data_IF_471907066683
#
_entry.id   IF_471907066683
#
_cell.length_a   1.000
_cell.length_b   1.000
_cell.length_c   1.000
_cell.angle_alpha   90.00
_cell.angle_beta   90.00
_cell.angle_gamma   90.00
#
_symmetry.space_group_name_H-M   'P 1'
#
loop_
_entity.id
_entity.type
_entity.pdbx_description
1 polymer ?
#
# COMPACT_ATOMS: atom_id res chain seq x y z
N UNK A 1 -137.49 33.58 70.80
CA UNK A 1 -136.52 32.60 69.62
C UNK A 1 -137.04 32.77 69.03
N UNK A 2 -136.62 33.61 68.07
CA UNK A 2 -136.74 33.85 66.82
C UNK A 2 -135.63 34.87 66.12
N UNK A 3 -135.38 35.89 66.94
CA UNK A 3 -134.29 36.62 66.14
C UNK A 3 -133.28 36.04 65.25
N UNK A 4 -132.39 34.60 66.10
CA UNK A 4 -131.56 33.99 65.56
C UNK A 4 -131.43 33.06 64.38
N UNK A 5 -132.67 32.96 63.32
CA UNK A 5 -133.22 31.99 62.33
C UNK A 5 -132.75 32.96 60.94
N UNK A 6 -133.40 34.09 61.36
CA UNK A 6 -133.15 35.47 59.74
C UNK A 6 -131.49 35.60 59.75
N UNK A 7 -130.70 35.53 60.89
CA UNK A 7 -129.17 35.95 60.69
C UNK A 7 -128.37 34.82 60.10
N UNK A 8 -128.77 33.50 59.81
CA UNK A 8 -128.76 32.68 59.09
C UNK A 8 -128.57 32.42 57.96
N UNK A 9 -129.70 33.25 57.49
CA UNK A 9 -129.83 32.75 56.10
C UNK A 9 -129.24 34.03 54.92
N UNK A 10 -128.97 35.11 55.50
CA UNK A 10 -128.60 36.59 54.97
C UNK A 10 -126.95 36.35 54.63
N UNK A 11 -126.22 35.00 55.56
CA UNK A 11 -124.68 35.20 55.77
C UNK A 11 -124.64 34.25 54.71
N UNK A 12 -124.87 33.13 54.41
CA UNK A 12 -124.92 31.68 53.81
C UNK A 12 -124.92 32.52 51.81
N UNK A 13 -126.19 32.75 51.77
CA UNK A 13 -126.53 34.14 50.84
C UNK A 13 -125.57 34.78 50.00
N UNK A 14 -124.66 35.13 50.68
CA UNK A 14 -123.48 36.34 50.54
C UNK A 14 -122.56 35.35 50.47
N UNK A 15 -122.33 34.71 50.73
CA UNK A 15 -120.92 33.48 50.76
C UNK A 15 -121.06 32.92 49.22
N UNK A 16 -122.08 32.34 49.11
CA UNK A 16 -122.22 31.94 47.26
C UNK A 16 -122.10 32.97 46.75
N UNK A 17 -122.87 33.85 46.92
CA UNK A 17 -122.94 35.02 45.70
C UNK A 17 -121.12 35.43 45.31
N UNK A 18 -120.21 35.54 46.62
CA UNK A 18 -118.92 36.07 46.40
C UNK A 18 -118.02 34.39 45.51
N UNK A 19 -118.45 33.48 45.77
CA UNK A 19 -117.74 32.21 44.88
C UNK A 19 -117.99 32.50 43.63
N UNK A 20 -119.04 32.64 43.45
CA UNK A 20 -119.39 33.14 42.07
C UNK A 20 -118.80 33.79 40.94
N UNK A 21 -118.71 35.18 41.83
CA UNK A 21 -118.01 36.20 41.33
C UNK A 21 -115.99 35.78 41.14
N UNK A 22 -115.62 35.22 41.99
CA UNK A 22 -114.57 34.63 42.27
C UNK A 22 -113.74 33.60 40.80
N UNK A 23 -115.19 32.60 40.70
CA UNK A 23 -115.11 32.04 39.73
C UNK A 23 -115.02 32.30 38.35
N UNK A 24 -115.95 33.77 38.73
CA UNK A 24 -116.06 33.93 37.03
C UNK A 24 -114.98 35.01 36.72
N UNK A 25 -114.33 35.63 37.98
CA UNK A 25 -113.14 36.25 37.70
C UNK A 25 -111.73 35.63 37.15
N UNK A 26 -111.76 34.16 37.65
CA UNK A 26 -111.05 33.64 37.47
C UNK A 26 -111.49 32.78 35.75
N UNK A 27 -112.40 32.67 35.32
CA UNK A 27 -112.53 31.67 34.32
C UNK A 27 -112.17 33.00 33.19
N UNK A 28 -112.98 34.10 33.58
CA UNK A 28 -112.14 35.61 32.76
C UNK A 28 -111.22 35.82 32.36
N UNK A 29 -109.80 35.54 32.98
CA UNK A 29 -108.51 35.18 33.26
C UNK A 29 -107.82 34.34 32.38
N UNK A 30 -108.27 33.10 32.27
CA UNK A 30 -108.47 31.91 31.91
C UNK A 30 -108.70 32.25 30.34
N UNK A 31 -109.81 32.75 29.62
CA UNK A 31 -110.06 32.87 28.77
C UNK A 31 -109.44 34.00 28.20
N UNK A 32 -108.76 35.45 28.81
CA UNK A 32 -107.57 36.06 28.47
C UNK A 32 -106.46 35.25 28.25
N UNK A 33 -105.75 34.70 28.95
CA UNK A 33 -105.07 33.84 28.37
C UNK A 33 -105.33 32.43 27.09
N UNK A 34 -105.88 31.95 26.90
CA UNK A 34 -106.42 31.26 25.73
C UNK A 34 -106.33 32.49 24.53
N UNK A 35 -107.05 33.73 24.87
CA UNK A 35 -106.78 34.24 23.76
C UNK A 35 -105.91 35.02 23.33
N UNK A 36 -104.88 35.25 24.06
CA UNK A 36 -103.73 35.57 24.01
C UNK A 36 -102.37 34.45 23.65
N UNK A 37 -103.06 33.33 23.42
CA UNK A 37 -101.51 32.29 23.57
C UNK A 37 -101.83 31.88 21.82
N UNK A 38 -102.83 32.50 21.01
CA UNK A 38 -102.19 32.52 19.45
C UNK A 38 -101.31 33.28 19.19
N UNK A 39 -100.59 34.67 19.87
CA UNK A 39 -99.86 35.42 19.77
C UNK A 39 -98.41 35.45 19.43
N UNK A 40 -98.52 34.19 20.96
CA UNK A 40 -97.61 33.30 21.70
C UNK A 40 -96.60 32.46 21.21
N UNK A 41 -97.66 31.37 20.37
CA UNK A 41 -96.81 30.31 19.59
C UNK A 41 -96.53 30.30 18.00
N UNK A 42 -96.50 32.06 17.43
CA UNK A 42 -95.84 32.43 16.76
C UNK A 42 -94.67 32.25 16.69
N UNK A 43 -94.30 33.13 17.75
CA UNK A 43 -92.89 33.34 18.07
C UNK A 43 -91.91 32.07 18.18
N UNK A 44 -92.90 30.92 18.33
CA UNK A 44 -92.18 29.39 18.81
C UNK A 44 -92.10 28.39 17.91
N UNK A 45 -91.60 28.80 16.40
CA UNK A 45 -91.43 28.16 15.23
C UNK A 45 -90.12 27.14 15.66
N UNK A 46 -90.34 26.25 15.30
CA UNK A 46 -89.04 25.81 15.46
C UNK A 46 -87.79 25.90 14.12
N UNK A 47 -86.76 26.57 14.67
CA UNK A 47 -85.82 27.10 13.04
C UNK A 47 -85.36 25.60 11.99
N UNK A 48 -85.99 26.43 11.02
CA UNK A 48 -86.05 25.45 9.17
C UNK A 48 -84.21 25.01 9.58
N UNK A 49 -84.09 23.72 9.66
CA UNK A 49 -82.33 23.54 9.86
C UNK A 49 -81.99 22.80 8.00
N UNK A 50 -83.28 22.58 7.29
CA UNK A 50 -82.96 22.06 5.96
C UNK A 50 -81.66 22.99 5.34
N UNK A 51 -81.60 24.60 5.58
CA UNK A 51 -80.46 24.78 4.64
C UNK A 51 -79.06 24.63 5.44
N UNK A 52 -79.24 24.36 6.71
CA UNK A 52 -77.97 23.93 7.53
C UNK A 52 -77.10 22.57 7.01
N UNK A 53 -78.21 21.61 6.90
CA UNK A 53 -77.63 19.97 6.67
C UNK A 53 -77.26 20.43 4.86
N UNK A 54 -78.11 20.84 4.30
CA UNK A 54 -77.67 21.23 2.71
C UNK A 54 -76.46 21.41 2.92
N UNK A 55 -75.77 22.36 3.65
CA UNK A 55 -74.72 22.62 3.57
C UNK A 55 -73.55 21.88 3.67
N UNK A 56 -74.11 20.97 4.91
CA UNK A 56 -73.30 20.07 5.62
C UNK A 56 -73.25 18.96 4.65
N UNK A 57 -74.07 18.45 3.77
CA UNK A 57 -74.44 17.34 2.73
C UNK A 57 -73.03 17.80 1.45
N UNK A 58 -72.94 18.92 0.93
CA UNK A 58 -72.06 19.81 -0.05
C UNK A 58 -70.73 19.62 0.72
N UNK A 59 -70.76 20.05 1.80
CA UNK A 59 -69.32 20.20 2.04
C UNK A 59 -68.55 18.41 2.57
N UNK A 60 -69.61 17.40 2.81
CA UNK A 60 -69.15 15.88 2.79
C UNK A 60 -68.68 15.60 1.64
N UNK A 61 -69.66 15.59 0.36
CA UNK A 61 -69.65 15.81 -1.27
C UNK A 61 -68.18 16.49 -1.62
N UNK A 62 -67.72 17.54 -1.07
CA UNK A 62 -66.51 17.99 -1.54
C UNK A 62 -65.54 17.60 -1.35
N UNK A 63 -65.20 16.83 -0.05
CA UNK A 63 -64.56 16.14 0.82
C UNK A 63 -64.38 14.97 0.01
N UNK A 64 -65.13 14.17 -0.41
CA UNK A 64 -65.09 12.68 -1.21
C UNK A 64 -64.57 12.88 -2.90
N UNK A 65 -64.85 13.98 -2.99
CA UNK A 65 -64.21 14.70 -4.70
C UNK A 65 -62.54 14.75 -4.19
N UNK A 66 -62.14 15.50 -3.29
CA UNK A 66 -61.29 15.16 -2.93
C UNK A 66 -59.87 13.97 -2.78
N UNK A 67 -60.84 13.39 -1.82
CA UNK A 67 -59.92 12.14 -1.40
C UNK A 67 -60.20 10.98 -2.52
N UNK A 68 -60.92 11.05 -3.54
CA UNK A 68 -61.42 10.25 -5.22
C UNK A 68 -59.66 10.80 -5.80
N UNK A 69 -59.61 12.05 -5.60
CA UNK A 69 -58.31 12.34 -6.51
C UNK A 69 -56.79 12.21 -6.11
N UNK A 70 -56.92 11.93 -4.32
CA UNK A 70 -55.60 11.31 -3.61
C UNK A 70 -55.52 10.17 -3.62
N UNK A 71 -57.05 9.37 -3.59
CA UNK A 71 -56.68 7.50 -4.06
C UNK A 71 -56.13 7.42 -5.64
N UNK A 72 -56.50 8.24 -6.40
CA UNK A 72 -56.40 7.87 -7.63
C UNK A 72 -54.68 8.29 -8.04
N UNK A 73 -54.01 9.23 -6.86
CA UNK A 73 -52.63 9.57 -7.49
C UNK A 73 -51.86 8.65 -7.10
N UNK A 74 -51.07 8.51 -8.41
CA UNK A 74 -49.44 7.72 -8.47
C UNK A 74 -48.93 7.19 -7.65
N UNK A 75 -48.62 8.49 -6.28
CA UNK A 75 -48.22 8.10 -5.33
C UNK A 75 -48.10 7.03 -4.06
N UNK A 76 -49.62 6.68 -4.30
CA UNK A 76 -50.23 5.56 -3.44
C UNK A 76 -49.96 4.09 -4.11
N UNK A 77 -49.69 3.85 -5.52
CA UNK A 77 -49.03 3.06 -5.88
C UNK A 77 -47.67 2.53 -6.04
N UNK A 78 -47.33 3.23 -5.31
CA UNK A 78 -45.66 3.15 -5.35
C UNK A 78 -45.09 2.89 -3.54
N UNK A 79 -44.76 1.31 -3.22
CA UNK A 79 -44.79 1.59 -2.10
C UNK A 79 -43.06 2.05 -1.85
N UNK A 80 -42.77 2.35 -0.67
CA UNK A 80 -41.70 2.72 -0.17
C UNK A 80 -40.56 1.64 -0.88
N UNK A 81 -40.35 0.74 -0.39
CA UNK A 81 -39.85 -0.70 -0.54
C UNK A 81 -39.98 -1.06 -2.01
N UNK A 82 -40.51 -0.57 -3.24
CA UNK A 82 -40.26 -0.32 -4.61
C UNK A 82 -39.40 0.58 -4.69
N UNK A 83 -39.56 1.41 -4.87
CA UNK A 83 -38.58 2.79 -4.82
C UNK A 83 -37.04 2.38 -4.05
N UNK A 84 -37.09 1.86 -3.02
CA UNK A 84 -35.90 1.24 -2.07
C UNK A 84 -34.88 0.23 -2.45
N UNK A 85 -36.25 -0.71 -3.55
CA UNK A 85 -35.55 -1.66 -4.93
C UNK A 85 -35.04 -1.13 -5.99
N UNK A 86 -36.26 -0.21 -6.62
CA UNK A 86 -35.60 0.09 -7.14
C UNK A 86 -34.01 1.16 -7.41
N UNK A 87 -33.66 1.49 -6.48
CA UNK A 87 -32.38 2.76 -5.72
C UNK A 87 -31.47 1.12 -5.44
N UNK A 88 -31.55 0.45 -5.09
CA UNK A 88 -30.60 -0.78 -5.11
C UNK A 88 -30.09 -1.17 -6.39
N UNK A 89 -31.33 -1.72 -7.35
CA UNK A 89 -30.62 -1.70 -8.25
C UNK A 89 -30.00 -1.40 -9.11
N UNK A 90 -30.20 0.08 -9.47
CA UNK A 90 -29.87 1.38 -10.05
C UNK A 90 -28.37 1.51 -10.09
N UNK A 91 -28.61 1.81 -8.14
CA UNK A 91 -26.96 1.83 -7.43
C UNK A 91 -26.09 0.71 -7.47
N UNK A 92 -26.81 -0.64 -7.53
CA UNK A 92 -25.64 -2.16 -8.01
C UNK A 92 -25.41 -1.94 -9.15
N UNK A 93 -26.46 -1.11 -10.41
CA UNK A 93 -25.57 -1.40 -11.77
C UNK A 93 -24.28 -0.48 -12.02
N UNK A 94 -24.64 1.02 -11.33
CA UNK A 94 -23.49 1.93 -11.26
C UNK A 94 -22.50 1.68 -10.50
N UNK A 95 -22.61 0.58 -8.96
CA UNK A 95 -21.41 0.88 -8.36
C UNK A 95 -20.47 -0.74 -9.04
N UNK A 96 -21.72 -1.71 -10.00
CA UNK A 96 -20.60 -2.86 -10.38
C UNK A 96 -19.85 -2.39 -11.91
N UNK A 97 -20.14 -1.41 -12.68
CA UNK A 97 -19.78 -0.56 -13.78
C UNK A 97 -18.33 0.44 -13.26
N UNK A 98 -18.55 1.17 -12.31
CA UNK A 98 -17.46 1.58 -11.22
C UNK A 98 -15.95 1.07 -10.95
N UNK A 99 -16.70 -0.14 -10.29
CA UNK A 99 -15.56 -1.44 -9.83
C UNK A 99 -15.09 -1.77 -10.95
N UNK A 100 -15.51 -2.16 -12.43
CA UNK A 100 -15.26 -2.85 -12.99
C UNK A 100 -14.21 -1.93 -13.65
N UNK A 101 -14.30 -0.43 -13.87
CA UNK A 101 -13.14 0.42 -14.27
C UNK A 101 -12.30 -0.14 -13.63
N UNK A 102 -12.24 0.95 -12.12
CA UNK A 102 -11.70 0.63 -11.46
C UNK A 102 -10.35 -0.76 -11.12
N UNK A 103 -11.33 -1.98 -11.22
CA UNK A 103 -10.69 -3.04 -11.47
C UNK A 103 -9.80 -3.41 -13.11
N UNK A 104 -9.95 -2.76 -13.54
CA UNK A 104 -9.60 -2.40 -14.62
C UNK A 104 -8.37 -1.67 -14.58
N UNK A 105 -8.60 -0.72 -14.27
CA UNK A 105 -6.99 0.53 -14.15
C UNK A 105 -6.18 -0.40 -13.10
N UNK A 106 -6.84 -1.15 -11.94
CA UNK A 106 -5.90 -1.19 -10.78
C UNK A 106 -4.88 -2.20 -11.18
N UNK A 107 -5.43 -2.99 -12.31
CA UNK A 107 -4.79 -4.45 -12.83
C UNK A 107 -4.03 -3.68 -14.22
N UNK A 108 -4.04 -2.50 -14.56
CA UNK A 108 -3.42 -2.38 -15.73
C UNK A 108 -1.97 -1.48 -14.67
N UNK A 109 -2.42 -0.57 -14.16
CA UNK A 109 -1.21 0.07 -12.79
C UNK A 109 -0.37 -1.21 -12.18
N UNK A 110 -1.28 -2.55 -12.19
CA UNK A 110 -0.07 -3.25 -11.68
C UNK A 110 0.84 -4.11 -12.98
N UNK A 111 0.61 -4.08 -13.63
CA UNK A 111 0.95 -4.62 -15.02
C UNK A 111 2.14 -3.79 -15.14
N UNK A 112 2.34 -2.46 -14.88
CA UNK A 112 3.20 -1.36 -15.27
C UNK A 112 4.20 -1.37 -13.85
N UNK A 113 3.72 -1.41 -13.25
CA UNK A 113 4.52 -1.77 -11.88
C UNK A 113 5.17 -2.98 -11.60
N UNK A 114 4.62 -4.20 -12.01
CA UNK A 114 6.06 -5.21 -12.81
C UNK A 114 6.55 -5.00 -13.32
N UNK A 115 6.15 -4.23 -14.60
CA UNK A 115 7.60 -4.13 -15.71
C UNK A 115 8.97 -3.00 -14.87
N UNK A 116 8.08 -2.05 -14.26
CA UNK A 116 8.88 -0.76 -13.56
C UNK A 116 9.96 -1.27 -12.37
N UNK A 117 9.09 -2.34 -12.19
CA UNK A 117 9.66 -3.48 -10.91
C UNK A 117 11.00 -3.97 -10.93
N UNK A 118 10.76 -4.60 -12.50
CA UNK A 118 11.70 -5.43 -13.53
C UNK A 118 12.97 -4.91 -13.73
N UNK A 119 12.62 -3.35 -14.30
CA UNK A 119 13.90 -2.53 -14.97
C UNK A 119 13.88 -2.22 -13.99
N UNK A 120 13.80 -1.42 -12.58
CA UNK A 120 14.23 -0.86 -11.44
C UNK A 120 15.27 -1.62 -10.90
N UNK A 121 14.72 -3.27 -10.36
CA UNK A 121 15.24 -4.09 -9.46
C UNK A 121 16.43 -4.85 -10.63
N UNK A 122 16.11 -4.78 -11.65
CA UNK A 122 17.76 -4.85 -12.34
C UNK A 122 18.31 -4.33 -12.73
N UNK A 123 18.53 -2.79 -12.53
CA UNK A 123 19.23 -1.79 -12.58
C UNK A 123 20.18 -1.54 -11.61
N UNK A 124 19.38 -1.78 -10.52
CA UNK A 124 20.20 -1.43 -9.27
C UNK A 124 20.98 -2.92 -8.89
N UNK A 125 20.51 -4.21 -9.23
CA UNK A 125 21.32 -5.21 -9.13
C UNK A 125 22.39 -5.17 -10.01
N UNK A 126 22.34 -4.91 -11.22
CA UNK A 126 23.30 -4.79 -12.34
C UNK A 126 24.25 -3.95 -12.21
N UNK A 127 24.18 -2.62 -11.63
CA UNK A 127 25.04 -1.46 -11.18
C UNK A 127 25.99 -2.32 -10.03
N UNK A 128 25.26 -2.98 -9.16
CA UNK A 128 26.43 -3.38 -7.63
C UNK A 128 27.19 -4.51 -8.12
N UNK A 129 26.37 -5.44 -9.44
CA UNK A 129 27.23 -6.64 -9.86
C UNK A 129 28.36 -6.34 -10.84
N UNK A 130 27.97 -4.99 -11.57
CA UNK A 130 29.20 -4.69 -12.41
C UNK A 130 30.21 -4.00 -11.61
N UNK A 131 29.39 -3.21 -10.40
CA UNK A 131 30.59 -2.39 -9.49
C UNK A 131 31.86 -3.10 -9.12
N UNK A 132 30.70 -4.53 -8.43
CA UNK A 132 31.84 -6.08 -7.27
C UNK A 132 32.83 -6.42 -9.28
N UNK A 133 32.25 -6.81 -10.16
CA UNK A 133 33.43 -7.50 -11.36
C UNK A 133 34.07 -6.48 -11.69
N UNK A 134 34.24 -5.12 -11.74
CA UNK A 134 35.27 -3.93 -12.01
C UNK A 134 36.33 -3.91 -10.71
N UNK A 135 35.73 -4.41 -9.25
CA UNK A 135 36.45 -4.21 -8.04
C UNK A 135 37.44 -5.50 -8.23
N UNK A 136 36.83 -6.36 -8.49
CA UNK A 136 37.80 -7.58 -8.51
C UNK A 136 38.68 -7.84 -9.68
N UNK A 137 38.36 -7.30 -11.31
CA UNK A 137 39.48 -6.96 -12.17
C UNK A 137 40.24 -6.12 -11.56
N UNK A 138 39.99 -4.68 -10.66
CA UNK A 138 40.67 -3.98 -10.42
C UNK A 138 42.03 -4.68 -9.29
N UNK A 139 41.24 -5.16 -8.63
CA UNK A 139 41.52 -6.28 -7.34
C UNK A 139 42.99 -6.80 -7.66
N UNK A 140 42.65 -7.85 -9.14
CA UNK A 140 43.56 -9.11 -9.64
C UNK A 140 44.80 -8.01 -10.18
N UNK A 141 44.64 -7.10 -11.03
CA UNK A 141 45.33 -6.08 -11.84
C UNK A 141 46.49 -6.05 -10.84
N UNK A 142 46.33 -5.03 -9.79
CA UNK A 142 46.68 -4.86 -8.62
C UNK A 142 47.88 -6.03 -7.81
N UNK A 143 47.07 -6.93 -7.62
CA UNK A 143 47.60 -7.94 -7.11
C UNK A 143 48.46 -8.32 -7.72
N UNK A 144 48.23 -8.79 -9.03
CA UNK A 144 49.76 -9.09 -10.24
C UNK A 144 50.32 -8.27 -10.13
N UNK A 145 50.18 -6.75 -10.37
CA UNK A 145 51.41 -6.04 -10.33
C UNK A 145 52.23 -6.04 -8.90
N UNK A 146 52.11 -6.45 -7.89
CA UNK A 146 52.74 -6.40 -7.03
C UNK A 146 53.12 -7.59 -6.55
N UNK A 147 52.64 -8.55 -7.15
CA UNK A 147 52.98 -10.22 -7.04
C UNK A 147 54.07 -10.30 -8.22
N UNK A 148 54.17 -9.88 -9.19
CA UNK A 148 55.23 -9.89 -10.28
C UNK A 148 56.52 -9.23 -9.77
N UNK A 149 56.96 -8.24 -9.18
CA UNK A 149 58.26 -7.89 -8.74
C UNK A 149 58.52 -8.91 -7.23
N UNK A 150 57.41 -8.93 -6.97
CA UNK A 150 57.94 -9.74 -5.27
C UNK A 150 58.49 -11.16 -6.05
N UNK A 151 57.81 -11.74 -6.83
CA UNK A 151 58.21 -13.38 -7.37
C UNK A 151 59.30 -13.15 -8.02
N UNK A 152 59.70 -11.88 -8.73
CA UNK A 152 60.93 -11.94 -9.55
C UNK A 152 62.25 -11.24 -8.88
N UNK A 153 61.73 -11.01 -7.47
CA UNK A 153 62.65 -10.17 -6.19
C UNK A 153 63.02 -11.79 -5.54
N UNK A 154 62.24 -12.58 -5.43
CA UNK A 154 62.37 -13.86 -4.41
C UNK A 154 62.16 -15.54 -5.14
N UNK A 155 62.25 -15.36 -6.37
CA UNK A 155 62.48 -16.47 -7.55
C UNK A 155 64.10 -16.74 -7.30
N UNK A 156 64.54 -17.68 -7.27
CA UNK A 156 65.87 -17.69 -7.04
C UNK A 156 65.89 -17.62 -8.55
N UNK A 157 67.13 -16.97 -9.09
CA UNK A 157 67.77 -16.64 -10.34
C UNK A 157 67.74 -17.91 -11.12
N UNK A 158 67.81 -18.02 -12.58
CA UNK A 158 68.21 -19.33 -13.49
C UNK A 158 69.31 -20.04 -12.83
N UNK A 159 70.13 -19.31 -12.31
CA UNK A 159 71.45 -20.47 -11.87
C UNK A 159 71.50 -21.31 -10.40
N UNK A 160 70.66 -20.43 -9.77
CA UNK A 160 69.94 -21.36 -8.14
C UNK A 160 68.80 -22.44 -9.02
N UNK A 161 67.65 -21.86 -9.67
CA UNK A 161 66.33 -22.92 -9.95
C UNK A 161 67.98 -24.62 -10.79
N UNK A 162 68.54 -24.19 -11.77
CA UNK A 162 69.57 -25.08 -11.97
C UNK A 162 70.18 -25.72 -11.11
N UNK A 163 70.75 -25.20 -10.13
CA UNK A 163 71.70 -25.89 -8.90
C UNK A 163 70.51 -26.58 -7.63
N UNK A 164 69.42 -26.12 -7.87
CA UNK A 164 68.20 -27.04 -7.20
C UNK A 164 67.55 -28.01 -8.06
N UNK A 165 67.59 -28.19 -9.32
CA UNK A 165 67.03 -28.72 -10.21
C UNK A 165 68.43 -30.37 -10.29
N UNK A 166 69.88 -29.72 -10.11
CA UNK A 166 70.76 -30.52 -10.17
C UNK A 166 71.12 -31.42 -8.66
N UNK A 167 70.37 -30.78 -7.64
CA UNK A 167 70.03 -31.26 -6.41
C UNK A 167 71.71 -30.73 -5.95
N UNK A 168 72.24 -29.93 -6.42
CA UNK A 168 73.66 -29.15 -5.63
C UNK A 168 73.46 -27.86 -5.25
N UNK A 169 73.08 -27.31 -3.84
CA UNK A 169 72.83 -25.60 -3.58
C UNK A 169 74.13 -24.65 -3.79
N UNK A 170 75.10 -25.06 -3.91
CA UNK A 170 76.65 -24.60 -4.29
C UNK A 170 76.25 -24.42 -6.11
N UNK A 171 75.71 -23.22 -6.31
CA UNK A 171 76.26 -23.05 -7.83
C UNK A 171 77.55 -23.31 -8.47
N UNK A 172 78.56 -23.34 -8.00
CA UNK A 172 79.55 -23.30 -8.85
C UNK A 172 79.66 -24.94 -8.91
N UNK A 173 79.52 -25.62 -7.89
CA UNK A 173 79.36 -27.31 -8.07
C UNK A 173 78.33 -27.64 -9.26
N UNK A 174 77.03 -26.83 -8.69
CA UNK A 174 76.04 -27.04 -9.90
C UNK A 174 76.27 -27.08 -11.30
N UNK A 175 77.32 -26.13 -11.67
CA UNK A 175 77.85 -25.65 -12.87
C UNK A 175 78.87 -27.01 -13.32
N UNK A 176 79.69 -27.70 -12.45
CA UNK A 176 80.27 -28.48 -12.64
C UNK A 176 79.72 -29.93 -13.08
N UNK A 177 78.79 -30.06 -12.89
CA UNK A 177 77.30 -31.02 -13.03
C UNK A 177 76.84 -31.31 -14.43
N UNK A 178 76.67 -29.73 -14.41
CA UNK A 178 75.40 -29.65 -15.72
C UNK A 178 77.04 -29.41 -16.65
N UNK A 179 77.66 -29.30 -16.54
CA UNK A 179 79.39 -29.15 -18.03
C UNK A 179 79.63 -30.63 -17.98
N UNK A 180 79.83 -31.23 -17.07
CA UNK A 180 80.21 -32.75 -16.82
C UNK A 180 79.14 -33.78 -17.45
N UNK A 181 77.61 -33.23 -17.05
CA UNK A 181 76.59 -33.45 -18.16
C UNK A 181 76.21 -33.39 -19.47
N UNK A 182 76.50 -32.17 -20.14
CA UNK A 182 76.95 -31.34 -21.18
C UNK A 182 78.14 -32.16 -22.80
N UNK A 183 79.10 -32.53 -21.41
CA UNK A 183 80.61 -32.84 -22.22
C UNK A 183 81.24 -33.96 -21.08
N UNK A 184 81.55 -34.91 -20.98
CA UNK A 184 82.67 -35.80 -19.96
C UNK A 184 83.92 -35.28 -20.20
N UNK A 185 84.07 -35.02 -21.73
CA UNK A 185 85.20 -35.00 -22.24
C UNK A 185 85.78 -33.22 -22.27
N UNK A 186 84.73 -32.65 -22.50
CA UNK A 186 85.10 -31.05 -22.33
C UNK A 186 85.33 -30.84 -20.99
N UNK A 187 84.68 -31.88 -19.87
CA UNK A 187 84.80 -31.39 -18.80
C UNK A 187 86.61 -32.19 -18.02
N UNK A 188 86.64 -33.03 -18.99
CA UNK A 188 87.82 -33.71 -18.00
C UNK A 188 89.46 -32.48 -18.56
N UNK A 189 89.04 -31.85 -19.80
CA UNK A 189 90.04 -31.00 -20.34
C UNK A 189 89.72 -29.65 -19.45
N UNK A 190 88.64 -28.92 -19.08
CA UNK A 190 88.44 -27.68 -18.23
C UNK A 190 89.33 -28.05 -16.84
N UNK A 191 88.76 -29.64 -16.00
CA UNK A 191 89.65 -29.32 -15.09
C UNK A 191 91.18 -29.68 -15.30
N UNK A 192 91.59 -30.61 -16.05
CA UNK A 192 92.78 -30.30 -15.82
C UNK A 192 93.63 -29.01 -16.45
N UNK A 193 92.91 -28.63 -17.10
CA UNK A 193 93.29 -27.07 -17.46
C UNK A 193 93.39 -26.02 -16.29
N UNK A 194 92.42 -26.28 -15.39
CA UNK A 194 92.92 -25.72 -14.49
C UNK A 194 93.47 -26.37 -12.82
N UNK A 195 93.38 -27.43 -13.18
CA UNK A 195 94.55 -27.98 -11.98
C UNK A 195 95.90 -27.31 -12.39
N UNK A 196 96.51 -27.32 -13.48
CA UNK A 196 97.85 -27.26 -14.09
C UNK A 196 97.78 -25.48 -14.00
N UNK A 197 96.77 -24.74 -14.00
CA UNK A 197 96.96 -23.39 -13.92
C UNK A 197 96.85 -22.88 -12.70
N UNK A 198 96.03 -23.80 -11.43
CA UNK A 198 96.28 -23.40 -9.95
C UNK A 198 97.79 -23.82 -9.30
N UNK A 199 98.29 -25.02 -10.11
CA UNK A 199 99.58 -25.78 -9.97
C UNK A 199 100.73 -24.31 -10.14
N UNK A 200 100.96 -23.39 -11.30
CA UNK A 200 101.09 -22.28 -11.92
C UNK A 200 100.50 -20.93 -11.52
N UNK A 201 100.09 -20.79 -10.26
CA UNK A 201 98.87 -19.70 -10.26
C UNK A 201 100.18 -18.65 -9.96
N UNK A 202 100.96 -18.62 -9.11
CA UNK A 202 101.88 -17.19 -8.98
C UNK A 202 102.82 -16.77 -10.65
N UNK A 203 103.04 -17.96 -11.23
CA UNK A 203 103.80 -17.76 -12.29
C UNK A 203 103.01 -16.86 -13.10
N UNK A 204 102.07 -17.50 -13.52
CA UNK A 204 100.79 -17.06 -14.64
C UNK A 204 99.89 -15.44 -13.83
N UNK A 205 100.32 -15.39 -12.81
CA UNK A 205 99.61 -14.10 -12.17
C UNK A 205 100.84 -12.85 -12.62
N UNK A 206 102.15 -13.28 -12.41
CA UNK A 206 103.15 -12.29 -12.59
C UNK A 206 103.17 -12.61 -13.85
N UNK A 207 103.26 -13.32 -14.57
CA UNK A 207 103.12 -12.89 -16.48
C UNK A 207 102.11 -11.81 -16.94
N UNK A 208 100.73 -12.56 -16.41
CA UNK A 208 99.56 -11.50 -16.72
C UNK A 208 99.62 -10.10 -16.02
N UNK A 209 100.57 -9.92 -15.05
CA UNK A 209 100.88 -8.54 -15.03
C UNK A 209 101.83 -7.56 -16.11
N UNK A 210 103.20 -8.76 -16.25
CA UNK A 210 103.61 -7.72 -17.09
C UNK A 210 103.44 -7.61 -18.57
N UNK A 211 102.55 -8.51 -18.73
CA UNK A 211 101.68 -8.48 -19.92
C UNK A 211 101.20 -7.02 -20.16
N UNK A 212 100.45 -6.90 -19.04
CA UNK A 212 99.36 -5.93 -19.26
C UNK A 212 100.50 -4.59 -18.87
N UNK A 213 101.41 -4.76 -18.31
CA UNK A 213 102.59 -3.42 -18.21
C UNK A 213 102.76 -3.20 -19.37
N UNK A 214 103.46 -4.24 -20.15
CA UNK A 214 103.83 -4.38 -21.42
C UNK A 214 102.77 -3.83 -23.00
N UNK A 215 101.48 -3.77 -22.51
CA UNK A 215 100.52 -4.12 -22.94
C UNK A 215 100.62 -5.10 -24.36
N UNK A 216 101.75 -6.08 -24.00
CA UNK A 216 101.90 -6.98 -25.09
C UNK A 216 101.94 -8.64 -24.77
N UNK A 217 101.67 -9.02 -25.74
CA UNK A 217 101.87 -10.58 -24.98
C UNK A 217 102.96 -11.11 -24.95
N UNK A 218 103.07 -12.03 -23.39
CA UNK A 218 104.14 -12.49 -22.86
C UNK A 218 104.56 -13.82 -23.19
N UNK A 219 105.58 -14.49 -23.14
CA UNK A 219 105.63 -16.25 -23.01
C UNK A 219 105.80 -16.54 -21.47
N UNK A 220 105.37 -17.37 -21.20
CA UNK A 220 105.70 -18.01 -19.63
C UNK A 220 105.88 -19.51 -19.53
N UNK A 221 107.06 -19.68 -18.98
CA UNK A 221 106.94 -20.82 -18.64
C UNK A 221 106.19 -21.62 -17.61
N UNK A 222 105.46 -22.92 -17.66
CA UNK A 222 104.48 -23.51 -16.96
C UNK A 222 105.15 -24.21 -16.66
N UNK A 223 105.04 -24.91 -15.43
CA UNK A 223 105.38 -26.37 -15.38
C UNK A 223 104.42 -27.35 -15.07
N UNK A 224 104.58 -28.26 -15.86
CA UNK A 224 103.62 -29.96 -16.32
C UNK A 224 104.09 -30.92 -15.23
N UNK A 225 103.50 -31.02 -14.44
CA UNK A 225 103.89 -32.05 -13.23
C UNK A 225 103.68 -33.59 -14.10
N UNK A 226 104.91 -34.93 -14.40
CA UNK A 226 104.76 -35.98 -15.04
C UNK A 226 103.25 -36.33 -14.33
N UNK A 227 102.62 -36.97 -14.44
CA UNK A 227 101.11 -38.22 -14.23
C UNK A 227 102.19 -38.93 -12.72
N UNK A 228 101.74 -39.21 -11.93
CA UNK A 228 102.32 -39.46 -11.16
C UNK A 228 101.57 -41.40 -11.38
N UNK A 229 102.40 -42.14 -11.17
CA UNK A 229 101.98 -43.34 -11.69
C UNK A 229 100.59 -44.42 -10.73
#
# INVERSE_FOLDING_TARGET
>A
MDERLDKIDEEEGDSAATAFENLRAEVAALRGSIDAFPAAVQDTRPPDYAPTLGAIVKAIQGVEKRLAVIEGHPAMRLTPEQHGRAIERAGAATLREAMETFRNEAAAIGLERRQLGQIVGAALEREARRRWRLWFAGAGVVLGFVLFPLMAAFAPGGSHLAALAVGEFDRWQAGGVLMHAGSPEGWREFVSGAVLARANINVIMGCREAAAKAGKEQKCAITVQSPTP
#
